data_IF_281524413480
#
_entry.id   IF_281524413480
#
_cell.length_a   1.000
_cell.length_b   1.000
_cell.length_c   1.000
_cell.angle_alpha   90.00
_cell.angle_beta   90.00
_cell.angle_gamma   90.00
#
_symmetry.space_group_name_H-M   'P 1'
#
loop_
_entity.id
_entity.type
_entity.pdbx_description
1 polymer ?
#
# COMPACT_ATOMS: atom_id res chain seq x y z
N UNK A 1 -0.28 -28.31 -52.35
CA UNK A 1 0.77 -27.09 -52.06
C UNK A 1 -0.10 -26.11 -51.60
N UNK A 2 -1.31 -25.90 -50.82
CA UNK A 2 -2.46 -25.06 -50.26
C UNK A 2 -2.94 -25.75 -49.29
N UNK A 3 -2.74 -26.21 -48.21
CA UNK A 3 -3.74 -26.85 -47.20
C UNK A 3 -2.85 -26.79 -45.77
N UNK A 4 -1.69 -26.34 -45.42
CA UNK A 4 -1.44 -25.89 -44.22
C UNK A 4 -0.26 -24.70 -43.23
N UNK A 5 -1.15 -23.59 -44.53
CA UNK A 5 -0.67 -22.20 -43.94
C UNK A 5 -1.71 -22.02 -43.13
N UNK A 6 -2.65 -21.99 -43.04
CA UNK A 6 -4.17 -21.84 -42.39
C UNK A 6 -4.26 -21.60 -41.12
N UNK A 7 -3.44 -22.70 -40.40
CA UNK A 7 -3.64 -23.28 -39.10
C UNK A 7 -2.55 -22.22 -38.30
N UNK A 8 -1.24 -21.57 -39.15
CA UNK A 8 -0.58 -20.78 -38.09
C UNK A 8 -0.94 -19.38 -37.74
N UNK A 9 -1.62 -18.87 -38.68
CA UNK A 9 -2.46 -17.73 -38.48
C UNK A 9 -3.61 -17.18 -37.50
N UNK A 10 -4.08 -18.37 -36.93
CA UNK A 10 -5.28 -18.17 -36.14
C UNK A 10 -5.09 -18.60 -34.36
N UNK A 11 -3.59 -18.98 -34.75
CA UNK A 11 -2.84 -19.05 -33.22
C UNK A 11 -1.83 -17.89 -32.44
N UNK A 12 -1.54 -17.17 -33.65
CA UNK A 12 -0.51 -15.69 -33.31
C UNK A 12 -2.03 -14.88 -32.51
N UNK A 13 -3.07 -14.82 -32.95
CA UNK A 13 -4.01 -13.55 -32.51
C UNK A 13 -5.14 -13.78 -31.33
N UNK A 14 -4.06 -15.06 -30.41
CA UNK A 14 -4.35 -15.21 -28.81
C UNK A 14 -3.94 -14.54 -27.82
N UNK A 15 -2.69 -14.45 -27.83
CA UNK A 15 -1.69 -13.58 -27.44
C UNK A 15 -2.58 -12.17 -26.89
N UNK A 16 -3.53 -12.01 -26.84
CA UNK A 16 -3.83 -10.78 -26.62
C UNK A 16 -3.11 -10.86 -24.95
N UNK A 17 -1.89 -9.99 -25.03
CA UNK A 17 -1.49 -9.85 -23.84
C UNK A 17 -2.21 -9.04 -22.87
N UNK A 18 -2.84 -9.71 -21.92
CA UNK A 18 -3.33 -9.41 -20.49
C UNK A 18 -2.33 -7.94 -20.17
N UNK A 19 -2.49 -6.71 -20.97
CA UNK A 19 -1.74 -5.60 -20.53
C UNK A 19 -2.88 -5.12 -19.69
N UNK A 20 -2.67 -5.48 -18.41
CA UNK A 20 -3.43 -5.27 -17.01
C UNK A 20 -3.32 -3.64 -16.92
N UNK A 21 -4.26 -3.04 -17.62
CA UNK A 21 -3.68 -1.12 -17.61
C UNK A 21 -4.18 -1.45 -16.28
N UNK A 22 -3.51 -0.23 -15.65
CA UNK A 22 -3.03 0.02 -13.96
C UNK A 22 -4.25 1.24 -14.84
N UNK A 23 -5.09 1.45 -13.87
CA UNK A 23 -6.03 2.30 -14.23
C UNK A 23 -5.27 3.50 -13.34
N UNK A 24 -5.01 4.81 -13.47
CA UNK A 24 -4.87 6.22 -13.07
C UNK A 24 -5.69 6.41 -12.04
N UNK A 25 -6.65 5.89 -12.12
CA UNK A 25 -8.05 6.05 -11.33
C UNK A 25 -8.56 5.55 -10.11
N UNK A 26 -9.50 5.75 -9.56
CA UNK A 26 -10.22 5.42 -8.40
C UNK A 26 -10.57 4.43 -8.05
N UNK A 27 -9.89 2.83 -8.30
CA UNK A 27 -10.57 1.91 -8.21
C UNK A 27 -11.60 1.25 -6.91
N UNK A 28 -12.56 1.26 -6.76
CA UNK A 28 -13.07 1.04 -5.26
C UNK A 28 -12.58 0.09 -4.61
N UNK A 29 -12.33 -1.14 -5.71
CA UNK A 29 -12.10 -2.48 -5.13
C UNK A 29 -10.49 -2.57 -4.42
N UNK A 30 -9.99 -1.34 -4.67
CA UNK A 30 -8.52 -1.07 -3.94
C UNK A 30 -8.43 -0.37 -2.93
N UNK A 31 -9.44 0.45 -2.22
CA UNK A 31 -9.70 1.26 -1.25
C UNK A 31 -10.17 -0.10 -0.09
N UNK A 32 -9.41 -0.30 0.82
CA UNK A 32 -9.67 -1.66 1.86
C UNK A 32 -9.59 -0.49 3.23
N UNK A 33 -10.24 -1.31 4.60
CA UNK A 33 -10.27 -0.87 5.82
C UNK A 33 -8.96 -2.07 6.49
N UNK A 34 -7.42 -1.93 6.55
CA UNK A 34 -6.95 -2.95 7.20
C UNK A 34 -6.75 -2.72 8.72
N UNK A 35 -6.76 -1.42 8.96
CA UNK A 35 -7.08 -1.81 10.83
C UNK A 35 -7.75 -0.22 11.05
N UNK A 36 -8.20 -0.72 12.92
CA UNK A 36 -9.01 0.51 13.30
C UNK A 36 -8.52 0.76 15.16
N UNK A 37 -8.31 1.47 15.69
CA UNK A 37 -8.34 1.33 17.14
C UNK A 37 -9.35 0.85 17.98
N UNK A 38 -8.97 0.60 19.39
CA UNK A 38 -10.01 0.21 20.16
C UNK A 38 -10.48 2.20 20.32
N UNK A 39 -11.66 2.42 21.03
CA UNK A 39 -11.63 3.58 21.00
C UNK A 39 -10.60 4.23 22.19
N UNK A 40 -10.04 5.35 21.60
CA UNK A 40 -9.08 6.12 22.48
C UNK A 40 -9.07 7.09 23.46
N UNK A 41 -8.55 7.01 24.86
CA UNK A 41 -8.89 8.39 25.64
C UNK A 41 -9.80 9.51 25.44
N UNK A 42 -9.89 9.98 24.06
CA UNK A 42 -10.52 11.35 23.48
C UNK A 42 -11.90 10.62 23.22
N UNK A 43 -12.42 9.21 23.00
CA UNK A 43 -13.67 8.30 22.78
C UNK A 43 -13.57 8.79 21.64
N UNK A 44 -12.43 8.84 20.79
CA UNK A 44 -12.28 8.47 19.13
C UNK A 44 -12.24 7.38 18.87
N UNK A 45 -12.47 6.58 17.88
CA UNK A 45 -12.02 5.86 17.21
C UNK A 45 -10.85 5.99 15.75
N UNK A 46 -9.42 6.12 15.15
CA UNK A 46 -9.01 6.14 14.28
C UNK A 46 -8.51 4.72 13.38
N UNK A 47 -8.62 5.11 12.12
CA UNK A 47 -8.28 4.26 11.21
C UNK A 47 -7.42 3.86 10.05
N UNK A 48 -6.89 2.74 9.83
CA UNK A 48 -6.16 2.70 8.79
C UNK A 48 -6.99 2.33 7.18
N UNK A 49 -6.38 2.72 6.16
CA UNK A 49 -6.74 2.28 5.20
C UNK A 49 -5.62 2.22 4.23
N UNK A 50 -5.69 1.63 2.96
CA UNK A 50 -4.86 1.67 1.73
C UNK A 50 -5.65 2.09 0.40
N UNK A 51 -5.29 2.50 -0.36
CA UNK A 51 -6.16 2.64 -1.85
C UNK A 51 -5.00 2.56 -2.79
N UNK A 52 -5.34 2.78 -4.13
CA UNK A 52 -5.04 3.90 -5.23
C UNK A 52 -5.19 5.37 -5.37
N UNK A 53 -4.40 5.64 -5.70
CA UNK A 53 -4.63 7.52 -6.17
C UNK A 53 -6.03 7.83 -6.43
N UNK A 54 -6.21 9.15 -5.79
CA UNK A 54 -7.83 9.26 -5.31
C UNK A 54 -8.23 10.59 -6.43
N UNK A 55 -7.65 10.44 -7.36
CA UNK A 55 -8.00 11.27 -9.21
C UNK A 55 -8.80 10.51 -9.71
N UNK A 56 -9.29 11.85 -10.26
CA UNK A 56 -10.45 12.03 -11.35
C UNK A 56 -9.49 12.30 -12.65
N UNK A 57 -10.28 12.01 -14.43
CA UNK A 57 -10.05 12.72 -15.26
C UNK A 57 -11.53 13.61 -15.15
N UNK A 58 -11.24 14.90 -15.58
CA UNK A 58 -11.78 16.00 -16.02
C UNK A 58 -11.31 16.72 -17.56
N UNK A 59 -12.44 17.13 -17.96
CA UNK A 59 -11.83 17.99 -19.67
C UNK A 59 -10.55 18.18 -19.17
N UNK A 60 -10.70 19.41 -17.85
CA UNK A 60 -9.24 20.28 -17.87
C UNK A 60 -7.75 19.59 -17.21
N UNK A 61 -8.08 18.33 -17.41
CA UNK A 61 -6.76 17.12 -16.52
C UNK A 61 -7.02 16.37 -15.59
N UNK A 62 -6.21 16.22 -14.63
CA UNK A 62 -6.97 14.96 -13.67
C UNK A 62 -6.74 16.43 -12.55
N UNK A 63 -7.65 15.57 -11.23
CA UNK A 63 -7.93 16.20 -10.42
C UNK A 63 -8.09 15.65 -9.00
N UNK A 64 -7.34 15.92 -7.65
CA UNK A 64 -7.86 14.85 -6.15
C UNK A 64 -9.20 14.72 -6.17
N UNK A 65 -9.85 13.89 -6.08
CA UNK A 65 -11.42 14.35 -5.76
C UNK A 65 -11.38 13.48 -4.36
N UNK A 66 -11.35 14.36 -3.09
CA UNK A 66 -11.63 14.45 -1.87
C UNK A 66 -13.25 13.76 -1.38
N UNK A 67 -14.39 14.16 -2.11
CA UNK A 67 -15.58 13.61 -1.99
C UNK A 67 -15.34 11.53 -2.42
N UNK A 68 -14.91 11.34 -3.75
CA UNK A 68 -14.54 10.20 -3.66
C UNK A 68 -13.76 9.24 -2.89
N UNK A 69 -12.78 10.38 -2.51
CA UNK A 69 -11.80 9.16 -1.78
C UNK A 69 -12.66 8.83 -0.38
N UNK A 70 -13.18 10.10 0.33
CA UNK A 70 -14.46 9.72 1.60
C UNK A 70 -15.54 8.76 1.21
N UNK A 71 -15.66 8.95 -0.16
CA UNK A 71 -17.20 7.79 -0.17
C UNK A 71 -16.60 6.22 -0.38
N UNK A 72 -14.95 6.32 -1.02
CA UNK A 72 -14.26 4.74 -1.06
C UNK A 72 -14.25 4.68 0.14
N UNK A 73 -13.68 5.34 1.37
CA UNK A 73 -13.18 4.87 2.36
C UNK A 73 -14.47 4.38 3.51
N UNK A 74 -15.85 5.02 3.04
CA UNK A 74 -16.92 4.81 3.87
C UNK A 74 -17.92 3.39 3.30
N UNK A 75 -17.60 3.20 1.71
CA UNK A 75 -17.75 1.93 1.61
C UNK A 75 -17.11 1.07 1.93
N UNK A 76 -15.51 1.06 1.86
CA UNK A 76 -14.92 -0.03 2.39
C UNK A 76 -14.93 -0.19 3.50
N UNK A 77 -15.27 0.37 4.72
CA UNK A 77 -15.38 0.14 5.96
C UNK A 77 -16.78 -0.51 6.24
N UNK A 78 -17.91 -0.25 5.42
CA UNK A 78 -19.11 -0.79 5.51
C UNK A 78 -19.21 -1.89 5.23
N UNK A 79 -18.52 -2.44 4.57
CA UNK A 79 -18.24 -3.68 3.83
C UNK A 79 -17.79 -4.50 4.78
N UNK A 80 -16.94 -4.22 5.68
CA UNK A 80 -16.99 -4.86 7.29
C UNK A 80 -17.66 -4.71 8.06
N UNK A 81 -18.48 -4.46 8.63
CA UNK A 81 -19.67 -4.06 8.96
C UNK A 81 -18.94 -2.63 10.22
N UNK A 82 -18.18 -1.93 9.77
CA UNK A 82 -17.76 -0.69 10.62
C UNK A 82 -18.45 0.99 9.76
N UNK A 83 -18.93 1.95 10.48
CA UNK A 83 -19.27 2.76 10.21
C UNK A 83 -18.52 3.93 10.82
N UNK A 84 -17.62 4.58 9.60
CA UNK A 84 -16.80 5.68 9.85
C UNK A 84 -17.60 6.92 10.35
N UNK A 85 -17.25 8.00 10.94
CA UNK A 85 -17.92 8.65 12.08
C UNK A 85 -18.38 9.73 10.44
N UNK A 86 -19.28 10.95 10.68
CA UNK A 86 -19.60 11.91 9.69
C UNK A 86 -18.54 12.90 9.24
N UNK A 87 -17.61 12.91 10.54
CA UNK A 87 -16.28 14.31 10.50
C UNK A 87 -14.79 13.42 10.94
N UNK A 88 -14.20 13.35 9.92
CA UNK A 88 -12.65 12.91 10.36
C UNK A 88 -11.97 13.83 9.98
N UNK A 89 -10.58 13.53 10.14
CA UNK A 89 -9.40 14.08 9.60
C UNK A 89 -8.60 13.29 8.79
N UNK A 90 -8.05 13.48 7.88
CA UNK A 90 -7.72 11.99 6.64
C UNK A 90 -6.18 12.88 6.74
N UNK A 91 -4.92 12.03 7.47
CA UNK A 91 -3.93 11.48 7.20
C UNK A 91 -3.29 11.07 5.68
N UNK A 92 -3.33 11.52 4.66
CA UNK A 92 -2.75 11.40 3.12
C UNK A 92 -1.48 11.12 2.64
N UNK A 93 -1.20 9.75 3.35
CA UNK A 93 0.46 9.89 2.16
C UNK A 93 0.59 8.78 1.39
N UNK A 94 1.38 9.71 0.35
CA UNK A 94 1.20 8.96 -0.78
C UNK A 94 2.57 8.59 -0.52
N UNK A 95 2.68 7.13 -1.52
CA UNK A 95 4.15 6.17 -2.12
C UNK A 95 4.86 6.66 -2.89
N UNK A 96 5.83 7.01 -3.22
CA UNK A 96 6.52 7.51 -4.27
C UNK A 96 7.81 6.58 -4.42
N UNK A 97 8.40 6.54 -5.58
CA UNK A 97 9.70 6.53 -6.08
C UNK A 97 10.60 7.34 -5.97
N UNK A 98 9.88 9.18 -5.78
CA UNK A 98 10.68 10.20 -5.36
C UNK A 98 11.23 10.54 -7.28
N UNK A 99 10.71 10.12 -7.94
CA UNK A 99 11.18 10.70 -9.01
C UNK A 99 10.35 11.99 -10.03
N UNK A 100 11.00 12.36 -10.67
CA UNK A 100 10.79 14.04 -10.92
C UNK A 100 8.95 13.78 -11.86
N UNK A 101 8.82 12.84 -12.36
CA UNK A 101 7.44 12.86 -13.28
C UNK A 101 6.29 12.40 -12.21
N UNK A 102 6.89 12.09 -10.83
CA UNK A 102 5.72 11.94 -10.03
C UNK A 102 5.29 13.47 -9.32
N UNK A 103 5.83 14.41 -9.72
CA UNK A 103 5.52 15.73 -9.40
C UNK A 103 4.40 16.51 -9.50
N UNK A 104 3.75 16.49 -10.79
CA UNK A 104 2.25 16.76 -11.15
C UNK A 104 1.16 15.90 -10.49
N UNK A 105 1.26 14.71 -9.69
CA UNK A 105 0.52 14.06 -9.23
C UNK A 105 0.52 14.09 -7.86
N UNK A 106 1.65 14.57 -7.33
CA UNK A 106 2.10 15.00 -6.08
C UNK A 106 1.40 16.32 -5.40
N UNK A 107 1.63 17.32 -6.63
CA UNK A 107 0.94 18.55 -6.35
C UNK A 107 -0.85 18.71 -6.61
N UNK A 108 -1.20 17.45 -7.14
CA UNK A 108 -2.88 17.60 -6.52
C UNK A 108 -3.52 17.12 -5.31
N UNK A 109 -2.52 16.20 -4.46
CA UNK A 109 -3.11 16.15 -3.16
C UNK A 109 -2.73 17.25 -2.64
N UNK A 110 -1.41 17.34 -2.51
CA UNK A 110 -0.62 18.79 -1.53
C UNK A 110 -1.41 20.20 -1.19
N UNK A 111 -1.78 20.35 -2.85
CA UNK A 111 -2.51 21.78 -3.02
C UNK A 111 -3.99 21.22 -2.43
N UNK A 112 -5.01 20.73 -2.30
CA UNK A 112 -5.91 20.34 -1.62
C UNK A 112 -5.67 20.91 -0.14
N UNK A 113 -4.81 19.69 0.20
CA UNK A 113 -4.77 19.67 1.34
C UNK A 113 -4.16 20.87 2.25
N UNK A 114 -3.44 21.75 1.09
CA UNK A 114 -2.59 23.21 2.03
C UNK A 114 -3.95 23.82 1.96
N UNK A 115 -4.76 24.06 0.82
CA UNK A 115 -5.85 24.80 0.92
C UNK A 115 -7.26 24.62 1.83
N UNK A 116 -7.68 23.50 2.67
CA UNK A 116 -8.48 22.57 3.11
C UNK A 116 -7.67 21.60 4.55
N UNK A 117 -6.84 22.15 5.12
CA UNK A 117 -6.07 22.26 6.62
C UNK A 117 -7.01 21.62 7.58
N UNK A 118 -8.80 22.07 7.27
CA UNK A 118 -9.34 21.46 8.03
C UNK A 118 -9.47 20.28 7.86
N UNK A 119 -9.62 19.10 6.54
CA UNK A 119 -9.95 18.29 6.49
C UNK A 119 -9.17 17.21 6.52
N UNK A 120 -7.77 17.38 6.39
CA UNK A 120 -6.70 16.69 6.55
C UNK A 120 -5.44 17.30 6.40
N UNK A 121 -4.35 16.42 6.32
CA UNK A 121 -2.87 16.63 5.67
C UNK A 121 -2.66 15.63 4.89
N UNK A 122 -1.31 15.94 3.78
CA UNK A 122 -1.00 15.29 2.93
C UNK A 122 0.97 15.39 3.37
N UNK A 123 1.09 14.36 3.08
CA UNK A 123 2.94 13.57 2.91
C UNK A 123 3.16 12.85 2.03
N UNK A 124 4.14 12.39 2.52
CA UNK A 124 5.12 11.57 0.96
C UNK A 124 5.73 10.63 1.74
N UNK A 125 5.93 9.34 1.30
CA UNK A 125 7.23 8.60 1.70
C UNK A 125 7.41 7.72 0.48
N UNK A 126 8.68 8.06 0.58
CA UNK A 126 9.99 6.93 -0.64
C UNK A 126 9.83 4.94 -0.38
N UNK A 127 9.25 4.99 -1.72
CA UNK A 127 9.05 3.40 -0.99
C UNK A 127 9.27 2.53 -2.65
N UNK A 128 10.66 2.11 -2.16
CA UNK A 128 11.59 1.44 -3.87
C UNK A 128 10.98 -0.09 -3.65
N UNK A 129 10.90 -0.63 -2.62
CA UNK A 129 11.48 -1.95 -2.37
C UNK A 129 12.78 -2.29 -2.24
N UNK A 130 13.23 -3.45 -2.44
CA UNK A 130 14.41 -3.99 -2.36
C UNK A 130 15.05 -4.78 -3.34
N UNK A 131 16.74 -4.54 -3.34
CA UNK A 131 17.19 -5.12 -5.24
C UNK A 131 17.26 -6.30 -4.57
N UNK A 132 17.55 -7.33 -3.83
CA UNK A 132 18.26 -8.45 -3.57
C UNK A 132 16.76 -9.07 -2.99
N UNK A 133 16.67 -10.57 -3.72
CA UNK A 133 15.49 -11.77 -2.84
C UNK A 133 16.67 -11.64 -1.46
N UNK A 134 15.80 -12.24 -0.34
CA UNK A 134 16.67 -12.35 0.51
C UNK A 134 16.86 -14.18 0.30
N UNK A 135 16.16 -15.21 -0.10
CA UNK A 135 16.15 -16.42 -0.55
C UNK A 135 17.66 -16.62 -1.02
N UNK A 136 18.33 -15.58 -2.87
CA UNK A 136 19.52 -15.27 -2.97
C UNK A 136 20.76 -15.53 -1.84
N UNK A 137 20.91 -14.99 -0.31
CA UNK A 137 21.30 -14.57 0.30
C UNK A 137 21.74 -15.90 1.11
N UNK A 138 22.82 -16.29 1.79
CA UNK A 138 23.57 -17.17 2.32
C UNK A 138 23.02 -17.43 4.15
N UNK A 139 22.26 -18.15 4.06
CA UNK A 139 21.37 -17.94 5.87
C UNK A 139 21.77 -17.08 7.25
N UNK A 140 23.14 -17.05 7.28
CA UNK A 140 24.18 -16.39 8.04
C UNK A 140 24.17 -15.14 7.68
N UNK A 141 24.33 -14.68 6.64
CA UNK A 141 24.15 -13.40 6.33
C UNK A 141 23.42 -12.80 6.20
N UNK A 142 22.19 -13.30 6.13
CA UNK A 142 20.60 -13.05 5.66
C UNK A 142 20.24 -12.66 7.01
N UNK A 143 20.44 -13.88 7.99
CA UNK A 143 20.15 -13.20 9.17
C UNK A 143 20.62 -11.88 10.15
N UNK A 144 22.03 -11.86 9.53
CA UNK A 144 22.56 -10.72 9.72
C UNK A 144 22.30 -9.32 9.03
N UNK A 145 22.09 -9.40 8.10
CA UNK A 145 20.92 -8.14 7.49
C UNK A 145 19.86 -8.18 7.63
N UNK A 146 18.85 -8.86 7.97
CA UNK A 146 17.65 -8.56 8.55
C UNK A 146 17.93 -8.17 10.13
N UNK A 147 18.98 -8.27 10.53
CA UNK A 147 18.88 -7.85 12.08
C UNK A 147 19.65 -6.30 12.06
N UNK A 148 19.76 -5.88 11.05
CA UNK A 148 20.76 -4.66 10.99
C UNK A 148 19.62 -3.73 10.08
N UNK A 149 18.67 -4.17 9.60
CA UNK A 149 17.81 -4.29 8.50
C UNK A 149 17.40 -2.15 8.71
N UNK A 150 17.25 -1.62 9.99
CA UNK A 150 16.95 -0.40 10.30
C UNK A 150 18.22 0.47 9.51
N UNK A 151 19.31 -0.17 9.28
CA UNK A 151 20.67 1.03 8.49
C UNK A 151 20.86 0.49 7.04
N UNK A 152 20.24 -0.24 6.46
CA UNK A 152 20.45 -0.19 4.90
C UNK A 152 19.00 -0.47 4.20
N UNK A 153 18.19 -0.09 4.60
CA UNK A 153 16.52 -0.95 3.86
C UNK A 153 16.58 0.89 3.41
N UNK A 154 16.22 1.18 2.46
CA UNK A 154 16.22 2.48 1.89
C UNK A 154 13.88 3.64 2.16
N UNK A 155 13.01 1.96 2.80
CA UNK A 155 11.98 2.45 2.57
C UNK A 155 11.62 2.45 4.17
N UNK A 156 12.52 1.88 4.87
CA UNK A 156 12.53 2.26 6.36
C UNK A 156 11.88 1.65 6.92
N UNK A 157 11.69 0.51 6.56
CA UNK A 157 9.91 -0.23 7.23
C UNK A 157 9.89 -0.29 8.83
N UNK A 158 10.74 -0.65 9.14
CA UNK A 158 10.67 -0.80 10.90
C UNK A 158 10.29 0.75 11.70
N UNK A 159 11.14 1.91 11.08
CA UNK A 159 10.42 3.09 11.77
C UNK A 159 8.71 3.03 10.66
N UNK A 160 8.55 3.13 9.93
CA UNK A 160 7.68 3.50 9.49
C UNK A 160 6.81 2.86 10.03
N UNK A 161 6.67 1.62 10.14
CA UNK A 161 4.91 0.69 10.64
C UNK A 161 5.19 1.16 11.82
N UNK A 162 6.17 1.60 13.03
CA UNK A 162 5.86 2.28 14.47
C UNK A 162 5.52 3.52 14.06
N UNK A 163 5.60 4.39 12.88
CA UNK A 163 4.95 5.82 12.86
C UNK A 163 3.83 5.44 12.49
N UNK A 164 3.30 4.50 11.78
CA UNK A 164 1.83 4.78 11.01
C UNK A 164 1.26 4.29 12.37
N UNK A 165 1.88 3.06 13.26
CA UNK A 165 0.72 2.49 14.80
C UNK A 165 0.82 4.10 15.58
N UNK A 166 1.68 4.62 15.72
CA UNK A 166 1.50 5.50 16.23
C UNK A 166 0.80 6.37 15.96
N UNK A 167 0.66 7.31 14.72
CA UNK A 167 -0.43 7.78 14.13
C UNK A 167 -1.61 7.10 14.77
N UNK A 168 -1.93 6.22 14.38
CA UNK A 168 -3.26 5.80 14.61
C UNK A 168 -3.81 5.58 16.03
N UNK A 169 -2.80 5.38 17.00
CA UNK A 169 -2.91 5.46 18.49
C UNK A 169 -2.55 6.39 19.01
N UNK A 170 -2.22 7.56 18.31
CA UNK A 170 -2.12 9.10 19.32
C UNK A 170 -3.71 10.13 19.22
N UNK A 171 -4.20 10.61 20.32
CA UNK A 171 -5.58 10.62 20.36
C UNK A 171 -5.22 12.54 19.55
N UNK A 172 -6.34 12.46 18.85
CA UNK A 172 -6.72 13.66 18.06
C UNK A 172 -7.55 14.86 18.60
N UNK A 173 -8.30 15.62 18.22
CA UNK A 173 -9.58 16.68 18.36
C UNK A 173 -10.81 15.93 17.84
N UNK A 174 -10.78 14.99 16.48
CA UNK A 174 -11.08 13.99 15.72
C UNK A 174 -11.26 12.49 15.63
N UNK A 175 -11.73 12.12 14.75
CA UNK A 175 -11.23 10.67 14.85
C UNK A 175 -10.44 11.04 13.40
N UNK A 176 -9.48 9.78 13.26
CA UNK A 176 -8.21 10.30 12.19
C UNK A 176 -8.52 9.04 11.32
N UNK A 177 -8.35 9.18 9.97
CA UNK A 177 -8.03 8.41 9.16
C UNK A 177 -7.26 8.59 8.44
N UNK A 178 -6.34 7.27 8.78
CA UNK A 178 -4.32 7.39 8.23
C UNK A 178 -4.89 6.92 6.85
N UNK A 179 -4.45 7.42 5.59
CA UNK A 179 -4.78 6.82 4.58
C UNK A 179 -2.89 6.51 3.39
N UNK A 180 -3.01 5.24 3.07
CA UNK A 180 -1.60 5.48 2.27
C UNK A 180 -2.25 4.81 1.07
N UNK A 181 -1.53 5.30 0.33
CA UNK A 181 -1.77 4.45 -1.35
C UNK A 181 -0.37 4.97 -2.31
N UNK A 182 -0.31 4.68 -3.98
CA UNK A 182 0.27 5.00 -4.54
C UNK A 182 -0.26 4.80 -6.02
N UNK A 183 -0.11 5.13 -6.94
CA UNK A 183 -0.51 5.62 -8.50
C UNK A 183 -1.65 4.43 -8.49
N UNK A 184 -1.08 3.28 -8.73
CA UNK A 184 -1.85 2.03 -8.83
C UNK A 184 -2.90 1.18 -7.66
N UNK A 185 -2.03 1.37 -6.13
CA UNK A 185 -2.52 1.00 -5.18
C UNK A 185 -2.03 -0.68 -4.84
N UNK A 186 -1.04 -0.87 -5.88
CA UNK A 186 -0.53 -2.62 -6.19
C UNK A 186 0.98 -2.36 -5.05
N UNK A 187 2.02 -2.11 -5.81
CA UNK A 187 2.99 -2.29 -5.49
C UNK A 187 3.98 -1.69 -4.26
N UNK A 188 4.22 -0.49 -4.12
CA UNK A 188 3.95 -0.04 -2.69
C UNK A 188 3.21 -0.06 -1.92
N UNK A 189 2.39 0.11 -1.98
CA UNK A 189 0.92 -0.21 -1.28
C UNK A 189 1.03 -0.90 -0.96
N UNK A 190 1.24 -2.79 -1.69
CA UNK A 190 0.91 -3.41 -0.88
C UNK A 190 2.53 -4.12 -0.01
N UNK A 191 3.68 -3.63 -0.34
CA UNK A 191 4.76 -4.11 0.32
C UNK A 191 4.57 -3.08 2.08
N UNK A 192 4.19 -1.73 2.12
CA UNK A 192 3.58 -0.89 3.06
C UNK A 192 2.21 -2.05 3.72
N UNK A 193 0.94 -2.23 3.19
CA UNK A 193 0.00 -2.68 3.85
C UNK A 193 0.86 -4.30 4.39
N UNK A 194 1.71 -5.45 3.87
CA UNK A 194 2.07 -6.95 4.15
C UNK A 194 2.93 -6.25 5.31
N UNK A 195 3.55 -5.14 5.22
CA UNK A 195 4.57 -4.83 6.44
C UNK A 195 3.61 -4.51 7.44
N UNK A 196 2.55 -4.44 7.63
CA UNK A 196 1.89 -3.57 8.61
C UNK A 196 0.88 -4.49 9.66
N UNK A 197 0.22 -5.68 8.09
CA UNK A 197 -0.27 -6.94 8.88
C UNK A 197 0.80 -8.03 9.15
N UNK A 198 1.59 -8.27 9.30
CA UNK A 198 2.72 -9.01 9.83
C UNK A 198 3.40 -8.44 11.14
N UNK A 199 3.53 -6.93 11.40
CA UNK A 199 3.53 -6.93 12.68
C UNK A 199 3.08 -6.47 13.53
N UNK A 200 1.45 -6.14 13.44
CA UNK A 200 0.48 -6.10 13.98
C UNK A 200 -1.02 -6.83 14.27
N UNK A 201 -0.49 -7.91 13.61
CA UNK A 201 -1.91 -8.78 13.09
C UNK A 201 -1.18 -10.11 13.24
N UNK A 202 0.34 -10.18 12.86
CA UNK A 202 1.02 -11.36 13.24
C UNK A 202 1.09 -12.58 12.40
N UNK A 203 0.20 -12.05 10.96
CA UNK A 203 0.23 -12.67 10.03
C UNK A 203 1.73 -13.31 9.28
N UNK A 204 1.36 -14.54 8.97
CA UNK A 204 3.14 -14.65 7.91
C UNK A 204 2.82 -14.30 6.23
N UNK A 205 4.32 -14.09 6.07
CA UNK A 205 4.66 -13.24 4.74
C UNK A 205 3.52 -13.91 3.82
N UNK A 206 3.70 -15.12 2.98
CA UNK A 206 2.91 -15.41 2.48
C UNK A 206 1.04 -15.16 2.47
N UNK A 207 0.81 -15.49 3.75
CA UNK A 207 -0.78 -14.99 3.84
C UNK A 207 -1.05 -13.17 4.10
N UNK A 208 -0.13 -12.25 3.91
CA UNK A 208 0.38 -10.72 3.97
C UNK A 208 -0.19 -10.67 2.70
N UNK A 209 1.00 -11.28 1.41
CA UNK A 209 0.94 -10.58 0.34
C UNK A 209 -0.60 -11.54 -0.17
N UNK A 210 -0.75 -12.87 0.10
CA UNK A 210 -2.49 -13.65 -0.84
C UNK A 210 -3.35 -12.51 -0.42
N UNK A 211 -3.51 -12.06 0.22
CA UNK A 211 -4.42 -10.75 1.20
C UNK A 211 -4.13 -9.88 -0.02
N UNK A 212 -2.87 -9.25 -0.39
CA UNK A 212 -2.70 -7.58 -0.91
C UNK A 212 -3.14 -8.29 -2.22
N UNK A 213 -2.75 -9.10 -2.74
CA UNK A 213 -2.87 -9.60 -4.43
C UNK A 213 -4.37 -9.93 -4.88
N UNK A 214 -5.11 -10.25 -3.46
CA UNK A 214 -6.46 -10.27 -3.91
C UNK A 214 -7.25 -9.14 -3.70
N UNK A 215 -6.77 -7.62 -3.35
CA UNK A 215 -7.05 -5.97 -3.24
C UNK A 215 -6.29 -5.71 -4.74
N UNK A 216 -5.45 -5.45 -5.19
CA UNK A 216 -4.93 -5.36 -6.27
C UNK A 216 -5.09 -5.75 -7.43
N UNK A 217 -5.38 -7.11 -7.24
CA UNK A 217 -6.08 -8.12 -8.47
C UNK A 217 -4.76 -8.32 -9.59
N UNK A 218 -3.58 -8.62 -8.73
CA UNK A 218 -2.11 -9.07 -9.47
C UNK A 218 -1.36 -9.00 -8.35
N UNK A 219 -0.33 -10.18 -8.36
CA UNK A 219 1.26 -9.74 -7.35
C UNK A 219 1.78 -8.43 -7.82
N UNK A 220 2.32 -8.25 -6.53
CA UNK A 220 3.03 -6.82 -6.47
C UNK A 220 4.53 -6.97 -7.34
N UNK A 221 5.33 -5.89 -7.45
CA UNK A 221 6.51 -6.33 -8.03
C UNK A 221 7.42 -6.90 -7.26
N UNK A 222 8.73 -7.46 -7.67
CA UNK A 222 9.33 -8.59 -7.35
C UNK A 222 10.14 -7.77 -6.38
N UNK A 223 10.85 -6.49 -6.66
CA UNK A 223 11.70 -5.42 -5.31
C UNK A 223 10.37 -5.22 -4.11
N UNK A 224 9.30 -5.38 -4.17
CA UNK A 224 8.39 -4.83 -3.49
C UNK A 224 7.96 -5.81 -2.07
N UNK A 225 8.43 -6.99 -3.01
CA UNK A 225 7.86 -8.44 -2.46
C UNK A 225 8.83 -8.13 -1.64
N UNK A 226 10.35 -8.23 -2.23
CA UNK A 226 11.85 -8.43 -1.46
C UNK A 226 11.82 -7.57 -0.30
N UNK A 227 10.97 -6.23 -0.04
CA UNK A 227 11.38 -5.08 0.94
C UNK A 227 10.17 -5.93 1.98
N UNK A 228 9.17 -6.24 1.98
CA UNK A 228 8.03 -7.00 2.78
C UNK A 228 8.98 -8.50 3.23
N UNK A 229 9.14 -8.83 2.76
CA UNK A 229 10.39 -9.97 2.94
C UNK A 229 11.62 -9.31 4.08
N UNK A 230 12.37 -8.67 3.66
CA UNK A 230 13.07 -8.24 4.62
C UNK A 230 12.82 -7.86 5.77
N UNK A 231 11.53 -7.45 5.79
CA UNK A 231 10.87 -6.88 6.65
C UNK A 231 10.14 -8.34 7.82
N UNK A 232 9.26 -9.06 7.30
CA UNK A 232 9.13 -10.57 7.83
C UNK A 232 10.63 -10.91 8.63
N UNK A 233 12.07 -10.71 7.75
CA UNK A 233 13.25 -11.88 8.39
C UNK A 233 13.49 -10.78 9.52
N UNK A 234 13.22 -9.08 9.78
CA UNK A 234 13.68 -8.14 10.42
C UNK A 234 12.80 -8.56 11.84
N UNK A 235 11.21 -8.38 11.73
CA UNK A 235 10.55 -9.32 12.58
C UNK A 235 10.95 -10.29 12.98
N UNK A 236 11.25 -11.29 12.48
CA UNK A 236 11.49 -12.32 13.39
C UNK A 236 12.85 -12.42 14.30
N UNK A 237 13.54 -11.97 13.37
CA UNK A 237 15.26 -12.28 14.23
C UNK A 237 15.47 -11.16 14.92
N UNK A 238 14.95 -9.78 14.80
CA UNK A 238 15.34 -8.60 15.81
C UNK A 238 14.24 -8.53 16.77
N UNK A 239 13.03 -8.58 16.50
CA UNK A 239 11.82 -8.17 17.35
C UNK A 239 11.36 -10.10 18.21
N UNK A 240 11.89 -10.88 17.49
CA UNK A 240 11.88 -12.44 17.78
C UNK A 240 10.44 -12.80 17.57
N UNK A 241 9.50 -12.03 16.67
CA UNK A 241 7.92 -12.56 16.94
C UNK A 241 8.06 -13.96 15.90
N UNK A 242 7.52 -15.17 16.30
CA UNK A 242 6.88 -16.19 15.82
C UNK A 242 6.31 -15.80 14.65
N UNK A 243 6.81 -15.57 13.17
CA UNK A 243 6.67 -15.61 11.79
C UNK A 243 7.45 -16.47 11.08
N UNK A 244 6.66 -17.01 10.15
CA UNK A 244 7.26 -17.98 8.82
C UNK A 244 7.34 -16.49 7.83
N UNK A 245 8.57 -16.50 7.23
CA UNK A 245 8.95 -15.31 5.96
C UNK A 245 9.56 -16.31 4.44
N UNK A 246 9.38 -17.78 4.65
CA UNK A 246 9.61 -18.26 3.53
C UNK A 246 8.51 -18.75 2.33
N UNK A 247 9.38 -18.22 1.31
CA UNK A 247 8.85 -17.98 0.07
C UNK A 247 9.24 -18.87 -0.77
N UNK A 248 7.74 -19.47 -0.94
CA UNK A 248 8.27 -21.00 -1.66
C UNK A 248 8.41 -20.98 -2.96
#
# INVERSE_FOLDING_TARGET
MAKNILFCLLFVLSLTLNVVYCTFYIEYRKFHLIDKTPVLSNGFVNYLFRGNEPTISTPNGEEFSYEQLVDCLRNSSESQGITLPDDFYIIDIKLIYGVSSEIPVIELERNFFAANSSLGEFGTNVTLGDLWDPNFIPKSDRIEWAKNLTEWQKDNLPQRMEDYYNILNTPLDKPVVLFFHCLCGCDRTGEIAASYVMRYFGWDFITALDWDEKIAGRPIMPNNKWGAQWYCLYLKYSLNMDIDCDDI
#
